data_IF_906223791173
#
_entry.id   IF_906223791173
#
_cell.length_a   1.000
_cell.length_b   1.000
_cell.length_c   1.000
_cell.angle_alpha   90.00
_cell.angle_beta   90.00
_cell.angle_gamma   90.00
#
_symmetry.space_group_name_H-M   'P 1'
#
loop_
_entity.id
_entity.type
_entity.pdbx_description
1 polymer ?
#
# COMPACT_ATOMS: atom_id res chain seq x y z
N UNK A 1 -7.14 20.86 13.68
CA UNK A 1 -7.26 19.49 13.57
C UNK A 1 -6.51 19.34 14.52
N UNK A 2 -7.79 18.15 15.39
CA UNK A 2 -7.43 17.46 17.08
C UNK A 2 -6.74 16.07 16.16
N UNK A 3 -5.34 16.07 16.41
CA UNK A 3 -4.94 14.74 16.30
C UNK A 3 -5.21 13.16 17.24
N UNK A 4 -6.90 13.11 17.59
CA UNK A 4 -7.33 12.59 18.38
C UNK A 4 -7.16 11.00 18.25
N UNK A 5 -6.87 9.96 18.85
CA UNK A 5 -7.14 8.62 18.60
C UNK A 5 -8.28 7.98 18.05
N UNK A 6 -9.39 8.50 18.38
CA UNK A 6 -10.61 8.34 18.12
C UNK A 6 -11.07 8.53 16.84
N UNK A 7 -10.57 9.80 16.09
CA UNK A 7 -11.06 10.09 15.03
C UNK A 7 -9.91 9.74 14.11
N UNK A 8 -8.83 9.44 14.08
CA UNK A 8 -8.08 8.77 13.45
C UNK A 8 -8.64 7.54 12.68
N UNK A 9 -9.15 6.67 14.08
CA UNK A 9 -9.68 4.96 13.72
C UNK A 9 -10.69 5.21 13.18
N UNK A 10 -11.85 6.43 13.16
CA UNK A 10 -12.81 6.24 12.28
C UNK A 10 -12.70 6.65 10.67
N UNK A 11 -11.85 7.54 10.46
CA UNK A 11 -10.73 7.74 9.18
C UNK A 11 -10.91 6.32 8.55
N UNK A 12 -9.75 6.02 9.40
CA UNK A 12 -9.37 4.86 8.78
C UNK A 12 -10.48 3.78 8.43
N UNK A 13 -11.68 4.11 8.55
CA UNK A 13 -13.06 2.61 8.30
C UNK A 13 -13.47 3.75 7.06
N UNK A 14 -13.06 5.10 7.54
CA UNK A 14 -14.02 5.78 6.03
C UNK A 14 -13.49 5.63 4.69
N UNK A 15 -14.39 5.02 3.85
CA UNK A 15 -14.42 4.71 2.10
C UNK A 15 -14.11 5.58 1.47
N UNK A 16 -14.69 6.88 1.85
CA UNK A 16 -14.46 7.61 1.37
C UNK A 16 -13.23 8.87 1.13
N UNK A 17 -12.34 8.47 2.70
CA UNK A 17 -10.65 8.93 2.48
C UNK A 17 -9.84 8.38 2.33
N UNK A 18 -8.88 8.48 1.74
CA UNK A 18 -7.77 7.78 1.20
C UNK A 18 -6.46 8.04 1.96
N UNK A 19 -6.10 6.66 2.42
CA UNK A 19 -4.61 6.61 2.92
C UNK A 19 -3.82 8.37 2.87
N UNK A 20 -3.67 8.35 1.72
CA UNK A 20 -2.51 9.49 1.68
C UNK A 20 -2.87 10.96 2.26
N UNK A 21 -4.79 10.86 2.84
CA UNK A 21 -5.14 11.84 3.49
C UNK A 21 -5.21 11.33 5.02
N UNK A 22 -5.05 10.40 4.95
CA UNK A 22 -4.65 10.10 6.78
C UNK A 22 -3.53 9.72 7.63
N UNK A 23 -2.66 9.51 6.61
CA UNK A 23 -1.23 8.96 7.19
C UNK A 23 -0.65 10.60 8.30
N UNK A 24 -0.69 11.85 7.40
CA UNK A 24 -0.48 12.43 7.64
C UNK A 24 -0.70 13.13 9.22
N UNK A 25 -2.08 12.89 9.89
CA UNK A 25 -2.78 12.30 10.86
C UNK A 25 -2.26 11.40 11.74
N UNK A 26 -1.78 10.22 11.21
CA UNK A 26 -1.86 9.34 11.85
C UNK A 26 0.65 9.81 12.27
N UNK A 27 1.27 10.58 11.19
CA UNK A 27 2.51 10.87 11.21
C UNK A 27 2.37 11.69 12.37
N UNK A 28 1.70 12.96 12.86
CA UNK A 28 1.37 13.68 13.51
C UNK A 28 1.01 12.83 15.18
N UNK A 29 0.02 12.12 15.14
CA UNK A 29 0.06 11.60 16.54
C UNK A 29 1.01 10.95 17.04
N UNK A 30 1.89 9.68 16.17
CA UNK A 30 3.23 9.10 16.51
C UNK A 30 4.00 10.02 17.03
N UNK A 31 4.80 11.00 16.42
CA UNK A 31 5.02 12.14 16.96
C UNK A 31 5.13 12.52 18.48
N UNK A 32 3.49 12.97 18.42
CA UNK A 32 3.34 13.88 19.79
C UNK A 32 3.28 12.57 20.80
N UNK A 33 2.89 11.35 21.11
CA UNK A 33 3.36 9.90 21.48
C UNK A 33 4.89 9.66 21.33
N UNK A 34 6.12 10.33 20.51
CA UNK A 34 7.77 9.81 20.43
C UNK A 34 7.88 8.56 19.80
N UNK A 35 7.19 8.18 19.01
CA UNK A 35 6.96 6.68 18.34
C UNK A 35 7.73 7.22 16.86
N UNK A 36 9.23 7.12 17.51
CA UNK A 36 10.38 7.56 16.70
C UNK A 36 10.10 6.62 15.07
N UNK A 37 10.15 4.86 15.58
CA UNK A 37 10.47 4.06 14.49
C UNK A 37 8.74 4.26 13.78
N UNK A 38 7.83 4.06 14.59
CA UNK A 38 6.49 4.37 14.12
C UNK A 38 5.86 5.23 13.03
N UNK A 39 6.63 6.47 13.45
CA UNK A 39 6.72 7.85 12.87
C UNK A 39 7.42 7.85 11.72
N UNK A 40 8.65 7.09 11.47
CA UNK A 40 10.01 6.60 10.51
C UNK A 40 8.70 5.94 9.35
N UNK A 41 8.59 4.39 9.69
CA UNK A 41 7.52 3.67 8.83
C UNK A 41 6.86 4.49 8.38
N UNK A 42 5.63 5.65 8.68
CA UNK A 42 4.61 6.22 8.24
C UNK A 42 5.11 6.64 7.03
N UNK A 43 6.23 7.51 7.39
CA UNK A 43 7.17 8.43 6.56
C UNK A 43 7.29 7.90 4.98
N UNK A 44 7.82 6.94 5.20
CA UNK A 44 8.61 6.15 4.33
C UNK A 44 7.33 4.93 3.58
N UNK A 45 6.17 4.89 4.09
CA UNK A 45 4.95 4.29 3.59
C UNK A 45 4.53 5.51 3.01
N UNK A 46 4.51 6.60 3.31
CA UNK A 46 3.93 8.02 2.80
C UNK A 46 4.73 8.41 1.39
N UNK A 47 5.86 8.41 1.34
CA UNK A 47 6.66 9.16 0.52
C UNK A 47 7.61 7.64 -0.64
N UNK A 48 7.38 7.03 -0.29
CA UNK A 48 7.64 5.50 -1.00
C UNK A 48 8.88 4.99 -0.72
N UNK A 49 9.61 3.75 -0.98
CA UNK A 49 10.81 2.96 -0.44
C UNK A 49 11.90 3.34 -1.66
N UNK A 50 12.92 3.85 -1.06
CA UNK A 50 14.52 4.41 -2.00
C UNK A 50 15.18 2.85 -2.46
N UNK A 51 15.03 1.91 -1.60
CA UNK A 51 15.56 0.44 -2.52
C UNK A 51 14.63 -0.47 -2.07
N UNK A 52 14.82 -1.70 -2.55
CA UNK A 52 13.74 -3.23 -2.45
C UNK A 52 14.22 -3.42 -1.36
N UNK A 53 15.55 -3.43 -0.41
CA UNK A 53 16.03 -3.66 0.74
C UNK A 53 15.47 -3.47 1.76
N UNK A 54 15.19 -1.66 1.73
CA UNK A 54 14.67 -1.23 2.44
C UNK A 54 12.90 -1.33 2.77
N UNK A 55 12.00 -2.03 2.12
CA UNK A 55 10.90 -1.95 1.81
C UNK A 55 10.63 -3.95 2.57
N UNK A 56 9.31 -3.26 3.77
CA UNK A 56 9.07 -4.35 4.23
C UNK A 56 8.28 -5.83 3.24
N UNK A 57 8.33 -7.43 4.11
CA UNK A 57 8.11 -8.21 2.87
C UNK A 57 6.78 -8.33 2.30
N UNK A 58 5.69 -7.59 3.07
CA UNK A 58 4.41 -7.54 2.07
C UNK A 58 5.12 -6.66 0.79
N UNK A 59 5.47 -5.88 0.63
CA UNK A 59 5.53 -4.45 -0.58
C UNK A 59 6.92 -5.34 -1.23
N UNK A 60 7.24 -6.55 -1.32
CA UNK A 60 8.08 -7.23 -2.00
C UNK A 60 7.72 -8.74 -2.75
N UNK A 61 7.97 -8.83 -3.98
CA UNK A 61 7.35 -10.30 -4.86
C UNK A 61 6.41 -10.14 -4.55
N UNK A 62 5.37 -9.13 -5.25
CA UNK A 62 3.98 -9.32 -5.19
C UNK A 62 3.81 -10.07 -6.65
N UNK A 63 2.65 -10.79 -6.69
CA UNK A 63 2.75 -11.35 -8.06
C UNK A 63 2.30 -10.62 -9.29
N UNK A 64 2.94 -11.01 -10.21
CA UNK A 64 2.32 -10.33 -11.58
C UNK A 64 2.24 -11.49 -12.81
N UNK A 65 1.66 -11.29 -13.59
CA UNK A 65 1.29 -11.92 -14.57
C UNK A 65 2.06 -11.29 -15.68
N UNK A 66 3.34 -11.89 -17.07
CA UNK A 66 3.64 -11.56 -17.94
C UNK A 66 2.44 -11.44 -19.15
N UNK A 67 2.86 -10.27 -19.64
CA UNK A 67 1.73 -9.96 -21.21
C UNK A 67 2.76 -9.62 -21.95
N UNK A 68 2.35 -10.17 -23.28
CA UNK A 68 3.14 -9.86 -24.72
C UNK A 68 1.50 -8.80 -25.59
N UNK A 69 2.71 -7.91 -26.08
CA UNK A 69 1.45 -7.02 -26.82
C UNK A 69 1.70 -7.62 -28.52
N UNK A 70 0.48 -8.06 -28.71
CA UNK A 70 0.17 -8.72 -29.76
C UNK A 70 -0.41 -7.38 -30.75
N UNK A 71 -0.35 -7.37 -31.75
CA UNK A 71 -0.90 -6.58 -32.71
C UNK A 71 -2.16 -6.73 -33.03
N UNK A 72 -2.60 -7.63 -32.94
CA UNK A 72 -4.02 -7.85 -33.41
C UNK A 72 -4.89 -7.95 -32.24
N UNK A 73 -4.58 -8.14 -30.89
CA UNK A 73 -5.23 -8.86 -29.79
C UNK A 73 -4.73 -7.82 -28.73
N UNK A 74 -4.06 -7.01 -28.71
CA UNK A 74 -3.57 -6.20 -27.64
C UNK A 74 -2.84 -6.99 -26.81
N UNK A 75 -2.73 -6.37 -25.40
CA UNK A 75 -2.07 -7.47 -24.59
C UNK A 75 -2.68 -8.54 -23.94
N UNK A 76 -1.84 -9.57 -24.35
CA UNK A 76 -2.10 -11.32 -24.48
C UNK A 76 -1.40 -12.06 -22.94
N UNK A 77 -0.98 -13.11 -22.51
CA UNK A 77 -0.90 -13.55 -21.09
C UNK A 77 0.16 -13.78 -22.37
N UNK A 78 2.07 -13.95 -22.00
CA UNK A 78 2.85 -14.43 -22.03
C UNK A 78 2.42 -15.99 -22.20
N UNK A 79 3.34 -17.22 -23.38
CA UNK A 79 3.52 -17.71 -23.11
C UNK A 79 5.18 -18.45 -22.46
N UNK A 80 5.00 -18.54 -20.91
CA UNK A 80 6.42 -18.37 -20.55
C UNK A 80 5.77 -19.55 -19.73
N UNK A 81 7.37 -20.27 -19.61
CA UNK A 81 7.37 -21.35 -17.89
C UNK A 81 7.05 -20.96 -16.87
N UNK A 82 6.99 -21.90 -16.12
CA UNK A 82 6.85 -21.72 -14.53
C UNK A 82 8.14 -21.18 -13.94
N UNK A 83 9.36 -21.67 -14.66
CA UNK A 83 10.65 -21.32 -14.20
C UNK A 83 10.87 -19.82 -14.55
N UNK A 84 10.42 -19.22 -15.91
CA UNK A 84 10.21 -17.74 -16.20
C UNK A 84 9.60 -17.07 -15.54
N UNK A 85 8.16 -17.79 -15.27
CA UNK A 85 6.78 -16.84 -13.83
C UNK A 85 7.81 -16.86 -12.61
N UNK A 86 8.35 -17.47 -12.40
CA UNK A 86 9.05 -17.21 -10.82
C UNK A 86 10.14 -16.41 -10.79
N UNK A 87 10.94 -16.31 -12.08
CA UNK A 87 11.93 -15.39 -12.46
C UNK A 87 11.84 -13.93 -12.38
N UNK A 88 10.57 -13.73 -13.02
CA UNK A 88 10.23 -12.51 -13.82
C UNK A 88 8.51 -12.08 -13.42
N UNK A 89 8.06 -12.78 -13.17
CA UNK A 89 6.28 -12.69 -12.88
C UNK A 89 5.86 -12.06 -11.18
N UNK A 90 7.14 -11.60 -10.78
CA UNK A 90 7.46 -10.71 -9.61
C UNK A 90 7.54 -9.75 -9.38
N UNK A 91 7.13 -8.32 -8.60
CA UNK A 91 7.34 -7.40 -8.93
C UNK A 91 7.40 -6.70 -7.11
N UNK A 92 8.01 -6.02 -7.06
CA UNK A 92 8.38 -5.51 -5.65
C UNK A 92 7.52 -3.34 -5.73
N UNK A 93 6.96 -3.30 -4.43
CA UNK A 93 5.73 -2.01 -4.66
C UNK A 93 6.47 -1.32 -4.11
N UNK A 94 7.55 -0.03 -4.33
CA UNK A 94 8.11 0.26 -3.56
C UNK A 94 7.54 1.71 -3.34
N UNK A 95 6.21 2.21 -4.80
CA UNK A 95 5.75 3.60 -4.82
C UNK A 95 5.41 3.75 -3.41
N UNK A 96 5.15 5.83 -3.25
CA UNK A 96 4.72 5.81 -1.77
C UNK A 96 2.96 5.60 -1.94
N UNK A 97 2.58 5.86 -0.84
CA UNK A 97 1.13 5.80 -0.72
C UNK A 97 0.18 6.14 -1.86
N UNK A 98 0.73 7.36 -2.00
CA UNK A 98 -0.23 8.28 -3.07
C UNK A 98 0.09 8.02 -4.59
N UNK A 99 0.83 6.98 -4.81
CA UNK A 99 0.61 6.68 -6.42
C UNK A 99 0.18 5.56 -6.50
N UNK A 100 0.47 4.58 -5.39
CA UNK A 100 -0.46 2.82 -5.46
C UNK A 100 -1.59 3.40 -5.23
N UNK A 101 -1.87 4.43 -4.55
CA UNK A 101 -3.74 4.50 -4.45
C UNK A 101 -4.60 5.32 -5.96
N UNK A 102 -3.51 5.79 -6.44
CA UNK A 102 -3.94 6.22 -8.18
C UNK A 102 -3.93 5.26 -8.91
N UNK A 103 -3.08 4.36 -8.85
CA UNK A 103 -2.97 3.10 -9.79
C UNK A 103 -4.20 2.21 -9.03
N UNK A 104 -4.28 2.01 -8.16
CA UNK A 104 -5.75 1.44 -7.61
C UNK A 104 -6.80 2.10 -8.16
N UNK A 105 -6.95 3.19 -7.71
CA UNK A 105 -7.95 4.40 -8.74
C UNK A 105 -8.18 4.36 -10.14
N UNK A 106 -7.27 4.22 -11.05
CA UNK A 106 -7.16 4.36 -11.94
C UNK A 106 -7.51 2.90 -12.77
N UNK A 107 -7.35 1.36 -12.19
CA UNK A 107 -7.23 0.65 -12.74
C UNK A 107 -9.25 -0.29 -12.07
N UNK A 108 -9.78 -0.65 -13.03
CA UNK A 108 -10.79 -1.40 -13.34
C UNK A 108 -10.79 -2.29 -11.98
N UNK A 109 -12.01 -3.23 -11.71
CA UNK A 109 -12.00 -4.14 -10.88
C UNK A 109 -11.84 -5.48 -11.72
N UNK A 110 -11.09 -6.35 -11.31
CA UNK A 110 -10.67 -7.29 -12.70
C UNK A 110 -9.31 -7.16 -13.88
N UNK A 111 -9.24 -5.92 -13.65
CA UNK A 111 -7.52 -5.68 -14.48
C UNK A 111 -6.59 -5.18 -13.84
N UNK A 112 -5.70 -5.41 -14.08
CA UNK A 112 -4.05 -5.20 -13.83
C UNK A 112 -3.34 -3.83 -14.48
N UNK A 113 -2.39 -3.02 -13.84
CA UNK A 113 -1.10 -2.14 -14.01
C UNK A 113 -0.60 -3.24 -14.53
N UNK A 114 -0.17 -2.21 -15.78
CA UNK A 114 1.32 -2.77 -16.43
C UNK A 114 2.31 -2.31 -16.05
N UNK A 115 3.18 -3.04 -15.51
CA UNK A 115 4.57 -2.45 -15.01
C UNK A 115 5.83 -3.05 -16.63
N UNK A 116 6.85 -2.11 -16.87
CA UNK A 116 7.57 -2.09 -17.89
C UNK A 116 8.71 -2.99 -17.66
N UNK A 117 9.32 -4.15 -17.70
CA UNK A 117 10.34 -4.73 -17.33
C UNK A 117 11.25 -4.09 -17.65
N UNK A 118 12.80 -4.07 -16.68
CA UNK A 118 13.60 -3.84 -16.77
C UNK A 118 14.49 -4.25 -18.35
N UNK A 119 15.06 -3.38 -18.88
CA UNK A 119 15.83 -3.40 -20.16
C UNK A 119 16.57 -4.95 -20.22
N UNK A 120 17.42 -5.36 -19.32
CA UNK A 120 18.11 -6.79 -19.02
C UNK A 120 17.57 -7.86 -19.26
N UNK A 121 16.40 -7.65 -18.01
CA UNK A 121 15.20 -8.88 -17.66
C UNK A 121 14.42 -8.89 -19.13
N UNK A 122 14.12 -8.06 -19.65
CA UNK A 122 13.36 -7.82 -20.61
C UNK A 122 13.92 -8.73 -21.90
N UNK A 123 15.38 -8.43 -22.26
CA UNK A 123 16.46 -9.23 -23.65
C UNK A 123 16.02 -10.59 -22.87
N UNK A 124 16.52 -11.24 -21.69
CA UNK A 124 16.37 -12.61 -21.00
C UNK A 124 14.78 -13.08 -21.72
N UNK A 125 14.00 -12.28 -21.57
CA UNK A 125 12.53 -13.02 -21.55
C UNK A 125 12.58 -12.88 -23.07
N UNK A 126 12.62 -12.10 -23.87
CA UNK A 126 12.99 -11.91 -25.33
C UNK A 126 13.59 -13.21 -26.05
N UNK A 127 14.88 -13.72 -25.54
CA UNK A 127 15.66 -14.41 -26.09
C UNK A 127 15.25 -15.80 -25.80
N UNK A 128 14.87 -15.94 -24.53
CA UNK A 128 13.91 -16.93 -23.56
C UNK A 128 12.52 -17.59 -24.72
N UNK A 129 11.89 -16.89 -25.07
CA UNK A 129 10.59 -17.09 -25.79
C UNK A 129 10.99 -17.22 -27.19
N UNK A 130 11.82 -16.71 -27.40
CA UNK A 130 12.41 -16.24 -29.29
C UNK A 130 11.64 -14.78 -29.94
N UNK A 131 10.77 -14.19 -28.91
CA UNK A 131 9.98 -13.03 -29.39
C UNK A 131 10.33 -11.84 -29.70
N UNK A 132 9.79 -11.08 -30.67
CA UNK A 132 10.27 -9.72 -30.55
C UNK A 132 9.33 -8.77 -30.10
N UNK A 133 8.33 -9.10 -29.10
CA UNK A 133 7.12 -8.42 -28.79
C UNK A 133 7.41 -7.67 -27.92
N UNK A 134 6.69 -6.49 -27.37
CA UNK A 134 6.47 -5.20 -26.04
C UNK A 134 5.99 -6.53 -24.95
N UNK A 135 7.10 -7.05 -24.01
CA UNK A 135 6.46 -7.79 -22.75
C UNK A 135 6.21 -6.73 -20.95
N UNK A 136 5.76 -6.32 -20.50
CA UNK A 136 5.52 -6.00 -19.15
C UNK A 136 4.26 -7.17 -18.01
N UNK A 137 4.99 -6.90 -17.38
CA UNK A 137 4.27 -7.46 -15.89
C UNK A 137 2.60 -6.73 -15.34
N UNK A 138 2.05 -7.50 -15.71
CA UNK A 138 0.53 -7.17 -14.96
C UNK A 138 0.28 -7.34 -13.69
N UNK A 139 0.25 -6.64 -12.63
CA UNK A 139 -0.16 -6.50 -11.62
C UNK A 139 -1.25 -6.64 -11.17
N UNK A 140 -2.68 -7.23 -10.38
CA UNK A 140 -3.67 -7.09 -10.18
C UNK A 140 -3.78 -5.99 -9.40
N UNK A 141 -5.24 -5.14 -9.70
CA UNK A 141 -5.29 -3.78 -8.66
C UNK A 141 -5.73 -4.89 -7.40
N UNK A 142 -6.49 -5.95 -7.48
CA UNK A 142 -6.20 -6.66 -5.90
C UNK A 142 -5.12 -6.62 -5.14
N UNK A 143 -4.24 -7.21 -6.07
CA UNK A 143 -2.74 -6.85 -5.02
C UNK A 143 -2.10 -5.24 -4.27
N UNK A 144 -2.82 -4.01 -5.39
CA UNK A 144 -2.18 -2.56 -4.75
C UNK A 144 -3.63 -2.88 -3.60
N UNK A 145 -4.61 -2.96 -3.64
CA UNK A 145 -5.28 -2.45 -3.00
C UNK A 145 -4.85 -3.33 -1.72
N UNK A 146 -4.72 -4.58 -1.38
CA UNK A 146 -4.59 -5.39 -0.03
C UNK A 146 -3.31 -4.72 0.43
N UNK A 147 -2.41 -4.38 -0.56
CA UNK A 147 -1.43 -3.52 0.07
C UNK A 147 -2.11 -2.31 1.11
N UNK A 148 -2.32 -1.65 0.57
CA UNK A 148 -2.93 -0.08 0.93
C UNK A 148 -4.15 -0.58 2.44
N UNK A 149 -4.57 -2.16 2.40
CA UNK A 149 -5.38 -2.23 3.35
C UNK A 149 -4.56 -2.37 4.34
N UNK A 150 -3.59 -3.27 4.01
CA UNK A 150 -2.18 -3.90 5.07
C UNK A 150 -1.86 -2.21 5.78
N UNK A 151 -1.44 -1.42 5.34
CA UNK A 151 -0.96 -0.09 6.05
C UNK A 151 -2.24 0.20 6.43
N UNK A 152 -3.14 0.71 6.29
CA UNK A 152 -4.26 1.11 6.89
C UNK A 152 -4.62 0.52 8.11
N UNK A 153 -4.95 -0.93 7.85
CA UNK A 153 -4.85 -2.22 9.11
C UNK A 153 -3.73 -1.64 9.95
N UNK A 154 -2.75 -1.63 10.01
CA UNK A 154 -1.45 -1.31 11.04
C UNK A 154 -1.63 -0.15 11.55
N UNK A 155 -2.53 0.94 10.85
CA UNK A 155 -2.44 1.88 11.71
C UNK A 155 -3.62 1.54 12.71
N UNK A 156 -4.91 1.12 11.86
CA UNK A 156 -6.00 0.83 12.85
C UNK A 156 -5.62 -0.09 13.93
N UNK A 157 -4.68 -0.99 13.75
CA UNK A 157 -4.33 -1.65 14.97
C UNK A 157 -3.64 -0.91 16.35
N UNK A 158 -2.49 -0.37 15.59
CA UNK A 158 -1.80 0.80 16.70
C UNK A 158 -2.81 1.59 17.00
N UNK A 159 -3.72 2.37 16.34
CA UNK A 159 -4.35 3.29 17.41
C UNK A 159 -5.30 2.41 18.31
N UNK A 160 -5.91 1.43 17.92
CA UNK A 160 -6.34 0.67 18.57
C UNK A 160 -5.74 0.40 20.00
N UNK A 161 -4.43 -0.41 20.24
CA UNK A 161 -3.59 -0.95 21.01
C UNK A 161 -3.17 0.80 21.79
N UNK A 162 -3.29 1.56 21.47
CA UNK A 162 -3.05 2.76 22.42
C UNK A 162 -4.37 3.19 23.38
N UNK A 163 -5.27 3.53 22.59
CA UNK A 163 -6.54 3.20 23.15
C UNK A 163 -7.18 2.15 24.56
N UNK A 164 -6.46 1.22 24.06
CA UNK A 164 -6.66 -0.20 24.87
C UNK A 164 -5.81 -0.02 26.00
N UNK A 165 -4.71 1.20 26.05
CA UNK A 165 -3.66 1.60 27.13
C UNK A 165 -4.39 2.80 28.13
N UNK A 166 -5.54 3.47 27.52
CA UNK A 166 -6.62 4.25 28.39
C UNK A 166 -5.70 5.67 27.54
N UNK A 167 -5.53 5.41 26.37
CA UNK A 167 -5.19 6.93 26.13
C UNK A 167 -6.00 7.28 24.50
N UNK A 168 -7.39 8.25 25.20
CA UNK A 168 -8.36 8.21 24.25
C UNK A 168 -8.87 9.72 24.20
N UNK A 169 -9.55 9.98 23.19
CA UNK A 169 -10.45 11.47 23.39
C UNK A 169 -9.40 12.48 22.58
N UNK A 170 -9.49 13.82 22.64
CA UNK A 170 -8.73 14.79 22.56
C UNK A 170 -7.72 15.64 23.04
N UNK A 171 -6.72 14.87 22.63
CA UNK A 171 -5.29 15.45 23.41
C UNK A 171 -4.65 16.71 22.56
N UNK A 172 -4.16 17.09 22.93
CA UNK A 172 -3.52 18.63 22.01
C UNK A 172 -2.27 18.08 22.28
N UNK A 173 -1.81 17.39 23.79
CA UNK A 173 -0.52 17.45 24.15
C UNK A 173 -0.61 15.75 25.01
N UNK A 174 0.55 15.19 24.89
CA UNK A 174 0.67 13.89 25.93
C UNK A 174 1.97 14.29 26.83
N UNK A 175 1.51 14.05 27.96
CA UNK A 175 2.28 14.13 29.04
C UNK A 175 3.83 12.78 29.35
N UNK A 176 4.05 13.00 30.08
CA UNK A 176 5.41 12.10 30.57
C UNK A 176 5.22 10.71 30.41
N UNK A 177 4.26 10.64 31.48
CA UNK A 177 3.23 9.14 31.99
C UNK A 177 2.87 8.60 30.52
N UNK A 178 1.69 9.22 30.20
CA UNK A 178 1.06 8.85 29.22
C UNK A 178 2.24 8.59 28.27
N UNK A 179 2.91 8.71 27.62
CA UNK A 179 4.08 8.32 26.73
C UNK A 179 5.12 7.40 27.07
N UNK A 180 5.67 7.17 28.01
CA UNK A 180 5.73 5.98 28.81
C UNK A 180 5.25 4.65 28.71
N UNK A 181 3.39 4.72 29.10
CA UNK A 181 2.72 3.67 28.94
C UNK A 181 2.36 3.21 27.54
N UNK A 182 2.57 3.51 26.66
CA UNK A 182 2.46 3.29 25.00
C UNK A 182 3.38 3.25 24.64
N UNK A 183 5.15 3.94 25.14
CA UNK A 183 6.34 3.51 24.42
C UNK A 183 6.55 2.24 24.03
N UNK A 184 5.85 0.93 24.73
CA UNK A 184 6.13 -0.29 24.12
C UNK A 184 5.54 -0.78 22.43
N UNK A 185 4.66 0.30 22.38
CA UNK A 185 4.04 0.30 21.00
C UNK A 185 4.94 0.52 20.07
N UNK A 186 6.25 1.30 20.03
CA UNK A 186 7.10 1.86 18.86
C UNK A 186 7.08 0.24 18.25
N UNK A 187 6.79 -0.36 17.36
CA UNK A 187 7.26 -1.14 17.09
C UNK A 187 5.85 -1.38 15.45
N UNK A 188 6.14 -0.91 14.83
CA UNK A 188 5.38 -0.70 13.51
C UNK A 188 5.36 -2.56 13.17
N UNK A 189 6.38 -2.94 13.24
CA UNK A 189 6.47 -4.80 12.63
C UNK A 189 5.72 -5.59 13.36
N UNK A 190 5.35 -5.37 14.39
CA UNK A 190 4.27 -6.33 15.02
C UNK A 190 3.03 -5.88 14.17
N UNK A 191 2.50 -4.53 14.24
CA UNK A 191 1.16 -4.39 13.41
C UNK A 191 1.28 -4.82 12.52
N UNK A 192 1.70 -4.30 11.35
CA UNK A 192 2.15 -5.14 10.10
C UNK A 192 1.66 -6.31 9.68
N UNK A 193 2.56 -7.34 10.83
CA UNK A 193 2.61 -8.60 10.54
C UNK A 193 1.23 -8.74 11.15
N UNK A 194 0.12 -8.00 12.24
CA UNK A 194 -0.68 -8.86 12.77
C UNK A 194 -1.69 -8.42 11.42
N UNK A 195 -1.49 -7.32 10.93
CA UNK A 195 -2.09 -6.86 9.55
C UNK A 195 -2.56 -7.63 8.50
N UNK A 196 -1.44 -8.54 8.08
CA UNK A 196 -1.19 -9.03 7.30
C UNK A 196 -2.25 -10.21 7.49
N UNK A 197 -1.93 -10.83 8.97
CA UNK A 197 -2.82 -12.09 9.18
C UNK A 197 -4.60 -12.13 9.55
N UNK A 198 -4.60 -10.62 9.71
CA UNK A 198 -6.06 -10.59 10.12
C UNK A 198 -6.62 -9.83 9.08
N UNK A 199 -5.75 -9.24 7.80
CA UNK A 199 -6.86 -8.00 6.81
C UNK A 199 -8.06 -8.29 6.86
N UNK A 200 -8.39 -9.53 6.21
CA UNK A 200 -10.15 -9.78 5.94
C UNK A 200 -10.96 -9.48 7.22
N UNK A 201 -10.19 -9.86 8.57
CA UNK A 201 -11.28 -9.90 9.36
C UNK A 201 -11.40 -8.57 10.08
N UNK A 202 -10.23 -7.77 10.00
CA UNK A 202 -10.19 -6.31 10.41
C UNK A 202 -11.49 -5.57 9.47
N UNK A 203 -12.08 -6.15 8.08
CA UNK A 203 -12.98 -5.18 7.65
C UNK A 203 -12.82 -3.67 7.11
N UNK A 204 -11.03 -3.55 7.26
CA UNK A 204 -10.74 -2.73 5.90
C UNK A 204 -11.33 -2.31 4.58
N UNK A 205 -11.94 -1.14 4.81
CA UNK A 205 -12.83 -0.70 3.25
C UNK A 205 -11.71 -0.55 1.76
N UNK A 206 -11.96 -1.52 1.12
CA UNK A 206 -11.26 -1.55 -0.32
C UNK A 206 -11.21 0.37 -0.95
N UNK A 207 -10.27 0.29 -1.46
CA UNK A 207 -10.15 1.67 -2.17
C UNK A 207 -11.23 2.08 -3.57
N UNK A 208 -12.31 2.89 -3.55
CA UNK A 208 -12.98 2.74 -4.64
C UNK A 208 -12.27 3.44 -6.14
N UNK A 209 -12.79 2.81 -7.08
CA UNK A 209 -12.80 2.75 -8.82
C UNK A 209 -12.67 4.59 -8.91
N UNK A 210 -12.14 5.31 -9.57
CA UNK A 210 -12.82 6.85 -10.02
C UNK A 210 -13.92 6.70 -10.73
N UNK A 211 -14.96 6.01 -10.39
CA UNK A 211 -16.10 6.51 -11.65
C UNK A 211 -15.96 7.14 -12.37
N UNK A 212 -16.55 6.94 -13.68
CA UNK A 212 -16.27 7.71 -15.22
C UNK A 212 -16.76 9.23 -15.01
N UNK A 213 -17.46 10.00 -13.87
CA UNK A 213 -17.84 11.38 -13.55
C UNK A 213 -16.99 11.91 -12.82
N UNK A 214 -16.06 11.01 -11.71
CA UNK A 214 -15.23 11.91 -11.23
C UNK A 214 -13.74 12.24 -11.61
N UNK A 215 -14.01 11.55 -12.64
CA UNK A 215 -12.38 12.23 -13.58
C UNK A 215 -12.78 13.32 -15.19
N UNK A 216 -13.77 13.56 -15.25
CA UNK A 216 -14.58 14.70 -15.97
C UNK A 216 -14.72 16.01 -14.89
N UNK A 217 -15.28 15.91 -13.97
CA UNK A 217 -15.46 16.72 -13.10
C UNK A 217 -14.70 16.67 -11.91
N UNK A 218 -13.38 17.24 -12.25
CA UNK A 218 -12.33 17.20 -11.18
C UNK A 218 -12.86 18.17 -9.84
N UNK A 219 -12.97 17.71 -8.48
CA UNK A 219 -13.10 18.21 -7.48
C UNK A 219 -13.64 19.93 -7.46
N UNK A 220 -15.13 20.17 -7.90
CA UNK A 220 -15.13 21.20 -7.64
C UNK A 220 -15.59 21.66 -5.73
N UNK A 221 -14.76 21.74 -5.15
CA UNK A 221 -15.00 22.44 -3.28
C UNK A 221 -13.64 22.72 -2.93
#
# INVERSE_FOLDING_TARGET
>A
MSASVNHLESRLFDDSELLEDIMPSAITLAMMLRHRKFASWLRTEFDGYQDRESAPPYRRQQPGHIVAKSPQYGWIPAPIEEEQKAQFGRLDLVEGTKELEQICQACKKGSGHRVSLEADDLERLKKGLNLNADLAISVSRQTYSDLLRTVRAAICLWARAIMAEGIEGEHNHYDKEERARVAHLDTPEVFWQQAMEQLEDLGMPDIKEVGFFGRVFGRAS
#
